data_IF_901457355797
#
_entry.id   IF_901457355797
#
_cell.length_a   1.000
_cell.length_b   1.000
_cell.length_c   1.000
_cell.angle_alpha   90.00
_cell.angle_beta   90.00
_cell.angle_gamma   90.00
#
_symmetry.space_group_name_H-M   'P 1'
#
loop_
_entity.id
_entity.type
_entity.pdbx_description
1 polymer ?
#
# COMPACT_ATOMS: atom_id res chain seq x y z
N UNK A 1 21.01 38.28 -23.80
CA UNK A 1 21.74 38.44 -24.17
C UNK A 1 22.61 39.50 -23.98
N UNK A 2 23.26 39.18 -22.82
CA UNK A 2 24.93 40.07 -22.81
C UNK A 2 25.32 39.20 -21.22
N UNK A 3 26.70 38.78 -21.35
CA UNK A 3 26.82 38.20 -20.38
C UNK A 3 28.09 38.72 -19.25
N UNK A 4 28.81 38.20 -18.54
CA UNK A 4 29.60 38.41 -17.50
C UNK A 4 30.63 37.54 -17.74
N UNK A 5 32.02 37.29 -17.19
CA UNK A 5 32.69 37.92 -16.35
C UNK A 5 34.42 38.37 -16.66
N UNK A 6 34.72 39.24 -15.46
CA UNK A 6 36.45 38.69 -15.09
C UNK A 6 36.97 39.22 -14.13
N UNK A 7 37.43 38.46 -13.26
CA UNK A 7 38.53 39.08 -11.80
C UNK A 7 39.40 39.22 -12.26
N UNK A 8 40.23 39.57 -11.47
CA UNK A 8 41.09 39.82 -10.35
C UNK A 8 42.09 40.73 -10.19
N UNK A 9 42.65 41.03 -8.71
CA UNK A 9 44.30 41.68 -8.36
C UNK A 9 44.05 42.50 -7.03
N UNK A 10 44.85 42.61 -6.25
CA UNK A 10 45.73 42.16 -5.45
C UNK A 10 46.25 42.64 -3.73
N UNK A 11 46.90 41.77 -3.33
CA UNK A 11 47.33 41.64 -2.04
C UNK A 11 48.92 43.21 -2.00
N UNK A 12 49.33 43.94 -1.33
CA UNK A 12 50.34 43.00 -0.36
C UNK A 12 50.38 43.31 1.33
N UNK A 13 51.33 42.83 2.30
CA UNK A 13 51.88 42.17 3.38
C UNK A 13 51.56 43.61 4.67
N UNK A 14 52.12 43.34 5.96
CA UNK A 14 52.73 42.53 6.90
C UNK A 14 52.37 42.99 8.20
N UNK A 15 52.35 42.54 9.18
CA UNK A 15 53.78 41.62 9.55
C UNK A 15 53.37 41.12 11.19
N UNK A 16 53.85 39.82 11.70
CA UNK A 16 53.93 39.23 13.22
C UNK A 16 53.30 40.06 14.43
N UNK A 17 53.94 39.14 15.51
CA UNK A 17 53.67 37.81 15.63
C UNK A 17 54.12 37.87 17.55
N UNK A 18 53.41 37.01 17.70
CA UNK A 18 54.06 36.56 19.03
C UNK A 18 52.95 35.35 19.91
N UNK A 19 54.14 34.15 19.97
CA UNK A 19 54.02 33.20 20.57
C UNK A 19 53.81 32.63 21.92
N UNK A 20 53.25 31.51 22.43
CA UNK A 20 54.06 30.57 23.35
C UNK A 20 53.33 29.47 23.74
N UNK A 21 53.98 28.16 23.75
CA UNK A 21 53.26 26.54 23.05
C UNK A 21 53.83 26.42 24.93
N UNK A 22 53.46 25.33 25.09
CA UNK A 22 54.06 24.21 25.95
C UNK A 22 53.05 23.12 26.90
N UNK A 23 52.44 21.85 26.01
CA UNK A 23 52.81 20.44 26.24
C UNK A 23 52.60 20.62 27.99
N UNK A 24 52.16 18.97 28.75
CA UNK A 24 52.85 17.72 27.90
C UNK A 24 51.43 16.58 29.04
N UNK A 25 50.90 15.66 28.57
CA UNK A 25 49.91 14.46 29.32
C UNK A 25 51.57 13.82 29.80
N UNK A 26 51.18 12.37 30.27
CA UNK A 26 49.73 11.59 30.58
C UNK A 26 49.14 10.86 31.87
N UNK A 27 48.98 9.82 31.77
CA UNK A 27 48.69 8.65 32.46
C UNK A 27 48.25 8.82 33.90
N UNK A 28 46.73 7.96 34.12
CA UNK A 28 46.48 7.01 34.75
C UNK A 28 45.15 6.03 34.70
N UNK A 29 45.75 4.73 35.36
CA UNK A 29 45.01 3.77 35.07
C UNK A 29 43.53 3.63 36.58
N UNK A 30 42.18 3.24 36.60
CA UNK A 30 41.92 2.72 37.72
C UNK A 30 40.52 2.02 37.09
N UNK A 31 40.00 0.76 37.64
CA UNK A 31 39.13 -0.31 37.13
C UNK A 31 38.48 0.18 38.27
N UNK A 32 37.07 0.57 38.25
CA UNK A 32 35.63 -0.42 39.01
C UNK A 32 34.46 0.12 38.72
N UNK A 33 33.39 -0.37 38.10
CA UNK A 33 32.80 -1.58 38.78
C UNK A 33 31.76 -0.77 38.96
N UNK A 34 30.69 -0.55 37.97
CA UNK A 34 29.21 -0.47 38.04
C UNK A 34 28.36 -0.64 36.71
N UNK A 35 27.66 -1.26 37.00
CA UNK A 35 26.87 -2.14 35.29
C UNK A 35 25.65 -1.06 35.40
N UNK A 36 25.22 -0.38 34.27
CA UNK A 36 24.35 0.09 33.98
C UNK A 36 23.31 -0.70 33.48
N UNK A 37 22.16 -0.82 33.26
CA UNK A 37 21.39 -1.39 32.66
C UNK A 37 21.29 -1.21 31.36
N UNK A 38 21.16 -1.98 30.47
CA UNK A 38 21.12 -2.19 29.13
C UNK A 38 20.30 -1.25 28.74
N UNK A 39 20.26 0.15 27.88
CA UNK A 39 18.76 0.56 27.13
C UNK A 39 18.17 -0.39 26.47
N UNK A 40 17.25 -0.65 26.90
CA UNK A 40 16.03 -1.65 26.13
C UNK A 40 15.59 -1.33 25.10
N UNK A 41 16.33 -1.38 23.61
CA UNK A 41 15.64 -0.80 22.85
C UNK A 41 14.21 -1.68 22.75
N UNK A 42 13.00 -0.46 22.21
CA UNK A 42 11.69 -1.15 22.69
C UNK A 42 11.33 -2.83 21.83
N UNK A 43 11.02 -3.70 22.55
CA UNK A 43 11.18 -4.74 22.33
C UNK A 43 9.85 -4.63 20.86
N UNK A 44 9.61 -5.60 19.75
CA UNK A 44 8.96 -5.55 18.46
C UNK A 44 7.24 -5.10 18.97
N UNK A 45 7.28 -5.93 20.25
CA UNK A 45 5.81 -5.99 20.82
C UNK A 45 5.67 -4.95 21.43
N UNK A 46 6.29 -3.57 22.06
CA UNK A 46 6.09 -2.39 22.15
C UNK A 46 5.75 -1.14 20.98
N UNK A 47 6.31 -1.98 20.06
CA UNK A 47 5.90 -1.20 18.48
C UNK A 47 4.34 -1.57 18.03
N UNK A 48 4.19 -3.00 18.20
CA UNK A 48 2.79 -3.82 18.13
C UNK A 48 2.04 -3.17 19.11
N UNK A 49 1.73 -2.83 20.07
CA UNK A 49 1.14 -2.24 21.05
C UNK A 49 0.75 -0.36 20.71
N UNK A 50 1.98 0.06 20.08
CA UNK A 50 1.19 1.52 19.26
C UNK A 50 0.80 1.70 18.19
N UNK A 51 1.01 0.50 17.38
CA UNK A 51 0.35 0.79 16.09
C UNK A 51 -1.37 0.46 16.11
N UNK A 52 -1.36 -0.65 17.44
CA UNK A 52 -2.67 -1.29 17.18
C UNK A 52 -3.37 -0.17 17.92
N UNK A 53 -3.12 0.70 19.07
CA UNK A 53 -3.49 1.90 19.86
C UNK A 53 -4.33 3.17 19.08
N UNK A 54 -3.42 3.18 17.96
CA UNK A 54 -3.84 5.08 17.45
C UNK A 54 -4.87 4.54 16.56
N UNK A 55 -4.84 3.70 15.93
CA UNK A 55 -5.97 2.98 14.94
C UNK A 55 -7.51 2.79 15.62
N UNK A 56 -7.41 2.07 16.86
CA UNK A 56 -8.42 1.74 17.67
C UNK A 56 -9.10 3.04 18.30
N UNK A 57 -8.03 3.78 18.84
CA UNK A 57 -8.88 5.33 19.50
C UNK A 57 -9.35 5.92 18.45
N UNK A 58 -8.77 6.14 17.26
CA UNK A 58 -9.46 6.87 16.04
C UNK A 58 -10.55 5.77 15.70
N UNK A 59 -10.96 4.88 15.91
CA UNK A 59 -12.14 4.49 15.46
C UNK A 59 -12.93 4.14 16.46
N UNK A 60 -12.59 4.44 17.57
CA UNK A 60 -13.54 4.80 19.32
C UNK A 60 -13.91 6.35 19.16
N UNK A 61 -13.33 7.08 19.01
CA UNK A 61 -13.77 8.91 18.93
C UNK A 61 -14.81 8.93 18.17
N UNK A 62 -14.92 7.90 17.30
CA UNK A 62 -15.92 8.86 15.87
C UNK A 62 -16.75 7.93 16.17
N UNK A 63 -17.15 6.37 16.78
CA UNK A 63 -18.19 5.97 17.33
C UNK A 63 -18.19 4.74 15.86
N UNK A 64 -17.38 4.66 15.31
CA UNK A 64 -17.26 3.22 14.49
C UNK A 64 -17.18 2.34 15.25
N UNK A 65 -16.57 2.51 16.74
CA UNK A 65 -16.72 1.23 17.55
C UNK A 65 -18.08 1.17 18.63
N UNK A 66 -18.89 1.82 18.20
CA UNK A 66 -19.60 1.63 19.35
C UNK A 66 -20.67 0.14 19.61
N UNK A 67 -19.26 -0.95 19.43
CA UNK A 67 -19.54 -2.60 19.36
C UNK A 67 -18.50 -3.31 19.55
N UNK A 68 -17.37 -2.49 19.34
CA UNK A 68 -16.39 -3.76 19.34
C UNK A 68 -15.31 -3.93 20.50
N UNK A 69 -15.01 -4.86 21.22
CA UNK A 69 -14.52 -6.27 21.73
C UNK A 69 -13.01 -5.78 21.62
N UNK A 70 -12.17 -4.94 23.04
CA UNK A 70 -10.81 -5.16 22.17
C UNK A 70 -9.93 -6.60 22.07
N UNK A 71 -9.26 -6.62 21.14
CA UNK A 71 -8.20 -7.25 21.11
C UNK A 71 -8.20 -8.51 21.88
N UNK A 72 -8.45 -9.78 21.94
CA UNK A 72 -7.82 -10.74 22.83
C UNK A 72 -6.40 -11.19 22.23
N UNK A 73 -5.32 -11.11 24.03
CA UNK A 73 -4.22 -11.46 23.30
C UNK A 73 -3.80 -12.42 23.25
N UNK A 74 -4.54 -13.28 22.93
CA UNK A 74 -4.28 -14.61 23.08
C UNK A 74 -5.19 -15.26 22.33
N UNK A 75 -5.04 -16.41 21.23
CA UNK A 75 -6.06 -16.85 20.37
C UNK A 75 -6.56 -18.19 21.45
N UNK A 76 -8.14 -18.31 21.27
CA UNK A 76 -8.75 -19.90 21.37
C UNK A 76 -8.23 -20.79 20.50
N UNK A 77 -8.02 -21.98 21.29
CA UNK A 77 -7.39 -23.00 20.35
C UNK A 77 -8.66 -23.95 19.88
N UNK A 78 -8.57 -24.14 18.48
CA UNK A 78 -8.54 -25.61 17.47
C UNK A 78 -9.09 -24.90 15.94
N UNK A 79 -8.59 -25.83 15.29
CA UNK A 79 -9.42 -26.45 14.20
C UNK A 79 -10.37 -25.56 12.95
N UNK A 80 -9.46 -25.35 12.02
CA UNK A 80 -10.06 -24.69 10.34
C UNK A 80 -9.27 -24.93 9.36
N UNK A 81 -7.96 -25.85 9.74
CA UNK A 81 -6.91 -25.34 8.93
C UNK A 81 -6.62 -26.89 8.03
N UNK A 82 -7.88 -27.93 7.40
CA UNK A 82 -7.53 -29.03 6.88
C UNK A 82 -6.90 -28.86 5.58
N UNK A 83 -7.01 -27.66 4.73
CA UNK A 83 -5.95 -27.33 3.35
C UNK A 83 -5.12 -26.87 3.07
N UNK A 84 -4.14 -26.52 4.60
CA UNK A 84 -3.10 -26.17 4.54
C UNK A 84 -1.78 -27.23 4.30
N UNK A 85 -2.61 -28.69 4.16
CA UNK A 85 -1.67 -29.55 4.13
C UNK A 85 -1.43 -30.58 2.41
N UNK A 86 -2.04 -29.68 1.53
CA UNK A 86 -2.03 -30.15 0.16
C UNK A 86 -1.39 -29.50 -0.94
N UNK A 87 -0.05 -28.64 -0.39
CA UNK A 87 0.96 -28.11 -1.22
C UNK A 87 1.76 -28.95 -1.01
N UNK A 88 2.80 -29.55 -1.79
CA UNK A 88 3.97 -30.28 -1.55
C UNK A 88 4.93 -29.34 -1.08
N UNK A 89 5.80 -29.51 0.25
CA UNK A 89 7.25 -29.45 0.62
C UNK A 89 7.96 -30.02 -0.36
N UNK A 90 8.84 -28.76 -1.46
CA UNK A 90 9.68 -29.40 -1.90
C UNK A 90 10.61 -29.54 -0.66
N UNK A 91 11.53 -30.47 -0.70
CA UNK A 91 12.94 -30.88 0.12
C UNK A 91 13.42 -30.21 0.90
N UNK A 92 14.13 -30.66 1.84
CA UNK A 92 14.93 -29.71 2.83
C UNK A 92 15.68 -29.08 2.55
N UNK A 93 15.47 -27.52 2.36
CA UNK A 93 16.77 -26.71 2.25
C UNK A 93 16.31 -25.39 3.28
N UNK A 94 17.48 -25.09 3.58
CA UNK A 94 17.60 -24.01 4.74
C UNK A 94 16.69 -22.69 4.40
N UNK A 95 16.07 -22.31 5.72
CA UNK A 95 14.89 -21.29 5.78
C UNK A 95 15.99 -20.28 5.21
N UNK A 96 15.92 -19.70 4.10
CA UNK A 96 16.34 -18.44 3.86
C UNK A 96 16.18 -17.14 4.51
N UNK A 97 16.78 -16.29 4.92
CA UNK A 97 16.61 -15.17 5.20
C UNK A 97 14.97 -14.56 4.70
N UNK A 98 14.96 -14.64 3.32
CA UNK A 98 13.71 -13.89 2.76
C UNK A 98 12.54 -14.97 3.53
N UNK A 99 12.44 -16.21 3.29
CA UNK A 99 11.18 -17.00 3.49
C UNK A 99 10.91 -16.64 4.81
N UNK A 100 11.57 -16.25 6.16
CA UNK A 100 11.38 -15.69 7.25
C UNK A 100 10.56 -14.89 7.82
N UNK A 101 11.00 -13.60 6.65
CA UNK A 101 10.41 -12.29 6.61
C UNK A 101 8.85 -12.53 5.88
N UNK A 102 9.04 -13.04 4.61
CA UNK A 102 7.73 -13.59 4.15
C UNK A 102 6.45 -14.32 5.00
N UNK A 103 6.79 -15.22 5.89
CA UNK A 103 6.16 -15.96 6.70
C UNK A 103 5.41 -15.03 7.99
N UNK A 104 7.03 -14.39 8.32
CA UNK A 104 6.00 -13.05 9.44
C UNK A 104 5.16 -12.14 9.05
N UNK A 105 5.23 -11.62 7.95
CA UNK A 105 4.19 -10.53 6.98
C UNK A 105 2.51 -11.33 7.28
N UNK A 106 3.19 -12.42 6.30
CA UNK A 106 1.82 -13.10 6.56
C UNK A 106 1.26 -13.82 7.56
N UNK A 107 1.71 -14.11 8.86
CA UNK A 107 1.62 -14.58 9.96
C UNK A 107 0.85 -13.30 10.55
N UNK A 108 0.71 -12.38 10.44
CA UNK A 108 0.45 -10.60 11.10
C UNK A 108 -0.45 -10.88 10.17
N UNK A 109 -0.60 -10.22 8.91
CA UNK A 109 -2.06 -10.07 7.99
C UNK A 109 -2.94 -10.66 8.47
N UNK A 110 -2.46 -12.25 8.56
CA UNK A 110 -3.80 -13.23 8.70
C UNK A 110 -3.93 -12.74 9.65
N UNK A 111 -3.41 -12.52 11.10
CA UNK A 111 -4.23 -12.03 12.60
C UNK A 111 -4.86 -11.00 12.36
N UNK A 112 -4.83 -9.82 11.56
CA UNK A 112 -5.65 -8.76 11.38
C UNK A 112 -6.71 -9.15 10.51
N UNK A 113 -6.73 -9.83 10.00
CA UNK A 113 -7.92 -10.46 8.97
C UNK A 113 -8.72 -10.54 9.50
N UNK A 114 -8.33 -11.86 10.44
CA UNK A 114 -9.04 -12.58 11.42
C UNK A 114 -9.70 -11.99 11.81
N UNK A 115 -8.81 -10.88 13.07
CA UNK A 115 -9.79 -10.34 13.91
C UNK A 115 -10.24 -9.19 13.56
N UNK A 116 -10.13 -8.52 12.34
CA UNK A 116 -11.46 -7.53 11.71
C UNK A 116 -12.44 -8.55 11.28
N UNK A 117 -12.36 -9.52 10.68
CA UNK A 117 -13.24 -9.35 9.32
C UNK A 117 -13.96 -10.65 11.07
N UNK A 118 -13.58 -11.20 11.52
CA UNK A 118 -14.59 -11.86 12.68
C UNK A 118 -15.42 -10.86 13.22
N UNK A 119 -15.43 -9.48 13.63
CA UNK A 119 -16.36 -8.48 13.94
C UNK A 119 -17.62 -8.67 13.83
N UNK A 120 -18.69 -8.60 14.65
CA UNK A 120 -20.22 -8.46 14.45
C UNK A 120 -20.68 -8.00 13.06
N UNK A 121 -21.05 -8.05 12.15
CA UNK A 121 -21.56 -7.21 11.37
C UNK A 121 -20.74 -7.59 9.66
N UNK A 122 -19.33 -7.84 9.79
CA UNK A 122 -18.79 -8.28 9.07
C UNK A 122 -19.02 -9.03 7.75
N UNK A 123 -19.52 -9.05 6.70
CA UNK A 123 -19.89 -9.96 5.62
C UNK A 123 -18.84 -10.71 5.49
N UNK A 124 -19.47 -11.95 5.63
CA UNK A 124 -18.62 -13.67 5.34
C UNK A 124 -18.65 -14.42 3.81
N UNK A 125 -19.62 -13.62 3.59
CA UNK A 125 -19.72 -14.06 1.91
C UNK A 125 -20.18 -12.74 0.75
N UNK A 126 -19.51 -13.23 -0.31
CA UNK A 126 -19.95 -12.26 -1.62
C UNK A 126 -21.39 -12.27 -1.50
N UNK A 127 -22.29 -12.90 -0.98
CA UNK A 127 -23.42 -12.83 -1.02
C UNK A 127 -24.46 -11.58 -0.36
N UNK A 128 -23.22 -11.50 1.21
CA UNK A 128 -23.80 -11.18 2.01
C UNK A 128 -23.85 -9.52 1.76
N UNK A 129 -23.00 -9.12 0.74
CA UNK A 129 -22.50 -7.51 0.77
C UNK A 129 -23.58 -6.84 0.00
N UNK A 130 -24.13 -5.70 0.20
CA UNK A 130 -25.32 -5.18 -0.65
C UNK A 130 -25.12 -5.24 -2.40
N UNK A 131 -25.58 -4.85 -2.86
CA UNK A 131 -25.77 -5.45 -4.77
C UNK A 131 -24.85 -4.36 -5.28
N UNK A 132 -24.24 -2.91 -4.92
CA UNK A 132 -23.57 -2.54 -5.03
C UNK A 132 -21.65 -2.70 -4.74
N UNK A 133 -21.85 -3.13 -3.94
CA UNK A 133 -20.23 -3.04 -3.24
C UNK A 133 -20.34 -4.91 -3.93
N UNK A 134 -20.98 -5.83 -4.07
CA UNK A 134 -20.97 -7.10 -4.54
C UNK A 134 -20.42 -6.99 -6.12
N UNK A 135 -21.22 -5.99 -6.56
CA UNK A 135 -20.78 -5.74 -8.18
C UNK A 135 -19.75 -4.94 -8.57
N UNK A 136 -19.11 -4.10 -7.55
CA UNK A 136 -17.51 -3.34 -7.49
C UNK A 136 -16.27 -4.77 -7.16
N UNK A 137 -16.67 -5.79 -6.07
CA UNK A 137 -16.18 -6.97 -5.73
C UNK A 137 -15.75 -7.66 -7.18
N UNK A 138 -17.29 -8.22 -7.96
CA UNK A 138 -16.85 -9.32 -8.61
C UNK A 138 -16.34 -8.74 -10.08
N UNK A 139 -16.43 -7.02 -9.90
CA UNK A 139 -15.52 -6.35 -11.64
C UNK A 139 -14.18 -6.29 -10.86
N UNK A 140 -13.35 -6.48 -10.28
CA UNK A 140 -12.54 -6.64 -9.85
C UNK A 140 -11.58 -8.00 -9.33
N UNK A 141 -12.24 -9.07 -9.45
CA UNK A 141 -11.78 -10.27 -9.45
C UNK A 141 -11.25 -10.87 -10.84
N UNK A 142 -10.22 -10.81 -11.54
CA UNK A 142 -10.07 -11.06 -12.42
C UNK A 142 -9.89 -13.21 -12.30
N UNK A 143 -10.30 -13.58 -13.30
CA UNK A 143 -10.48 -15.10 -13.64
C UNK A 143 -9.39 -15.57 -14.44
N UNK A 144 -8.66 -16.86 -14.05
CA UNK A 144 -7.39 -17.89 -15.36
C UNK A 144 -8.00 -19.06 -14.40
N UNK A 145 -9.03 -19.73 -15.02
CA UNK A 145 -9.81 -21.23 -15.45
C UNK A 145 -8.26 -22.19 -15.55
N UNK A 146 -7.20 -21.82 -16.89
CA UNK A 146 -6.57 -22.47 -16.79
C UNK A 146 -5.34 -22.74 -15.65
N UNK A 147 -5.16 -22.11 -15.43
CA UNK A 147 -4.23 -21.90 -13.59
C UNK A 147 -5.06 -21.83 -12.61
N UNK A 148 -6.24 -22.57 -12.86
CA UNK A 148 -7.08 -22.08 -11.42
C UNK A 148 -6.94 -21.08 -10.26
N UNK A 149 -6.60 -19.77 -10.90
CA UNK A 149 -6.50 -18.74 -9.49
C UNK A 149 -7.56 -17.62 -9.84
N UNK A 150 -7.65 -17.11 -9.23
CA UNK A 150 -8.86 -15.50 -8.94
C UNK A 150 -7.27 -14.74 -8.30
N UNK A 151 -7.87 -13.09 -9.25
CA UNK A 151 -6.84 -11.99 -9.22
C UNK A 151 -7.44 -11.32 -8.45
N UNK A 152 -7.70 -10.63 -7.51
CA UNK A 152 -8.57 -9.08 -7.28
C UNK A 152 -7.52 -7.78 -7.43
N UNK A 153 -7.69 -7.67 -8.59
CA UNK A 153 -6.77 -6.29 -8.80
C UNK A 153 -7.23 -5.18 -8.28
N UNK A 154 -5.87 -4.41 -7.84
CA UNK A 154 -6.38 -2.76 -7.08
C UNK A 154 -5.41 -2.07 -7.56
N UNK A 155 -5.77 -0.66 -8.04
CA UNK A 155 -5.35 -0.09 -9.02
C UNK A 155 -4.10 0.69 -7.99
N UNK A 156 -2.75 1.24 -8.80
CA UNK A 156 -1.58 1.59 -8.21
C UNK A 156 -1.04 0.86 -7.28
N UNK A 157 -1.31 -0.58 -7.88
CA UNK A 157 -0.52 -2.00 -7.37
C UNK A 157 0.18 -2.61 -8.08
N UNK A 158 0.26 -2.00 -9.20
CA UNK A 158 0.90 -2.90 -10.49
C UNK A 158 -0.07 -3.93 -10.80
N UNK A 159 -1.45 -3.40 -11.14
CA UNK A 159 -2.53 -4.59 -12.04
C UNK A 159 -2.37 -4.72 -12.83
N UNK A 160 -1.71 -3.18 -13.89
CA UNK A 160 -1.75 -3.55 -15.01
C UNK A 160 -0.35 -4.37 -15.45
N UNK A 161 0.47 -4.64 -14.74
CA UNK A 161 1.65 -6.00 -14.91
C UNK A 161 0.68 -7.36 -14.48
N UNK A 162 0.18 -7.48 -13.76
CA UNK A 162 -0.28 -8.59 -13.30
C UNK A 162 -1.40 -8.76 -14.50
N UNK A 163 -2.42 -7.69 -15.08
CA UNK A 163 -3.43 -7.99 -16.66
C UNK A 163 -2.14 -8.36 -17.55
N UNK A 164 -1.16 -8.06 -17.67
CA UNK A 164 -0.02 -8.58 -18.90
C UNK A 164 0.40 -10.14 -18.61
N UNK A 165 0.32 -10.38 -17.36
CA UNK A 165 0.88 -11.98 -17.06
C UNK A 165 -0.42 -12.62 -17.47
N UNK A 166 -1.84 -12.30 -17.00
CA UNK A 166 -2.52 -13.24 -17.01
C UNK A 166 -2.80 -13.26 -18.93
N UNK A 167 -2.44 -11.95 -19.24
CA UNK A 167 -2.72 -12.31 -21.05
C UNK A 167 -1.28 -13.22 -21.46
N UNK A 168 -0.76 -13.20 -20.86
CA UNK A 168 0.36 -14.34 -21.62
C UNK A 168 0.25 -15.66 -21.04
N UNK A 169 -0.04 -15.32 -20.43
CA UNK A 169 -1.28 -17.16 -19.61
C UNK A 169 -1.95 -17.58 -20.59
N UNK A 170 -2.82 -16.28 -20.59
CA UNK A 170 -3.99 -17.05 -21.72
C UNK A 170 -3.68 -17.31 -23.46
N UNK A 171 -2.56 -17.07 -23.33
CA UNK A 171 -1.75 -16.84 -24.65
C UNK A 171 -2.44 -15.88 -25.78
N UNK A 172 -2.59 -14.82 -25.17
CA UNK A 172 -3.10 -13.76 -26.10
C UNK A 172 -2.11 -12.92 -26.28
N UNK A 173 -0.94 -12.69 -25.69
CA UNK A 173 0.51 -11.76 -25.53
C UNK A 173 2.08 -13.18 -25.51
N UNK A 174 2.82 -13.26 -26.25
CA UNK A 174 3.79 -13.52 -26.38
C UNK A 174 5.10 -13.35 -25.20
N UNK A 175 4.93 -12.35 -24.54
CA UNK A 175 5.75 -11.63 -23.60
C UNK A 175 5.29 -11.23 -22.31
N UNK A 176 5.79 -10.67 -21.09
CA UNK A 176 5.21 -10.08 -20.21
C UNK A 176 6.29 -8.45 -20.56
N UNK A 177 6.73 -8.58 -21.22
CA UNK A 177 8.15 -7.80 -22.33
C UNK A 177 7.64 -6.74 -23.48
N UNK A 178 6.51 -6.86 -23.49
CA UNK A 178 5.33 -6.70 -25.07
C UNK A 178 5.15 -5.24 -24.75
N UNK A 179 5.65 -4.00 -25.15
CA UNK A 179 5.48 -2.37 -24.73
C UNK A 179 4.49 -2.24 -25.26
N UNK A 180 3.34 -2.24 -25.22
CA UNK A 180 1.61 -1.99 -25.48
C UNK A 180 1.30 -1.77 -24.46
N UNK A 181 0.65 -0.33 -25.11
CA UNK A 181 -0.64 0.46 -24.28
C UNK A 181 -1.68 -0.80 -23.68
N UNK A 182 -1.65 -1.41 -22.42
CA UNK A 182 -2.00 -2.20 -21.97
C UNK A 182 -3.79 -2.49 -21.95
N UNK A 183 -4.66 -2.78 -22.36
CA UNK A 183 -5.49 -3.20 -22.52
C UNK A 183 -6.54 -3.83 -21.67
N UNK A 184 -6.86 -2.83 -20.58
CA UNK A 184 -7.38 -3.15 -19.26
C UNK A 184 -9.08 -3.95 -19.22
N UNK A 185 -9.28 -4.72 -20.27
CA UNK A 185 -10.63 -5.44 -20.01
C UNK A 185 -10.43 -6.25 -21.43
N UNK A 186 -10.61 -5.96 -22.68
CA UNK A 186 -10.33 -6.90 -23.73
C UNK A 186 -9.24 -8.22 -23.10
N UNK A 187 -9.41 -9.37 -23.36
CA UNK A 187 -9.04 -10.91 -23.31
C UNK A 187 -8.61 -10.99 -21.83
N UNK A 188 -9.80 -10.37 -21.13
CA UNK A 188 -9.93 -10.77 -19.74
C UNK A 188 -11.05 -11.45 -19.08
N UNK A 189 -11.15 -12.14 -18.26
CA UNK A 189 -12.59 -12.59 -17.71
C UNK A 189 -12.47 -12.17 -16.19
N UNK A 190 -13.30 -11.93 -15.86
CA UNK A 190 -13.81 -11.32 -14.58
C UNK A 190 -14.98 -12.11 -13.73
N UNK A 191 -14.90 -12.02 -12.48
CA UNK A 191 -16.57 -12.80 -11.68
C UNK A 191 -17.19 -12.06 -12.21
N UNK A 192 -17.69 -11.33 -12.89
CA UNK A 192 -18.75 -9.93 -12.74
C UNK A 192 -19.47 -10.59 -14.57
N UNK A 193 -18.36 -11.48 -15.35
CA UNK A 193 -18.93 -12.18 -16.49
C UNK A 193 -19.14 -13.28 -16.47
N UNK A 194 -19.43 -13.34 -15.38
CA UNK A 194 -19.91 -15.58 -15.09
C UNK A 194 -20.87 -15.54 -14.42
N UNK A 195 -21.70 -16.38 -14.38
CA UNK A 195 -23.30 -17.15 -13.77
C UNK A 195 -22.66 -16.96 -12.75
N UNK A 196 -23.76 -16.61 -11.55
CA UNK A 196 -23.56 -17.03 -10.04
C UNK A 196 -23.11 -18.43 -9.49
N UNK A 197 -23.76 -19.76 -10.04
CA UNK A 197 -23.12 -20.76 -10.00
C UNK A 197 -21.45 -21.02 -10.11
N UNK A 198 -21.30 -20.46 -11.31
CA UNK A 198 -19.97 -20.64 -11.36
C UNK A 198 -19.00 -19.92 -10.80
N UNK A 199 -19.76 -18.68 -10.05
CA UNK A 199 -19.18 -17.60 -9.56
C UNK A 199 -18.15 -18.60 -8.39
N UNK A 200 -19.51 -18.61 -7.36
CA UNK A 200 -19.73 -19.73 -6.21
C UNK A 200 -18.32 -21.02 -6.67
N UNK A 201 -18.31 -21.80 -7.67
CA UNK A 201 -17.50 -22.49 -8.19
C UNK A 201 -15.70 -22.16 -7.91
N UNK A 202 -15.78 -20.92 -8.57
CA UNK A 202 -14.43 -20.36 -8.82
C UNK A 202 -14.16 -19.78 -6.91
N UNK A 203 -14.38 -19.06 -6.43
CA UNK A 203 -14.44 -18.75 -5.19
C UNK A 203 -13.45 -19.94 -4.29
N UNK A 204 -14.74 -21.14 -4.48
CA UNK A 204 -14.48 -22.27 -3.24
C UNK A 204 -13.49 -22.94 -4.02
N UNK A 205 -12.85 -22.98 -5.69
CA UNK A 205 -12.00 -24.24 -5.79
C UNK A 205 -10.22 -23.49 -6.59
N UNK A 206 -10.77 -22.07 -6.57
CA UNK A 206 -9.58 -21.64 -6.97
C UNK A 206 -8.58 -20.82 -6.43
N UNK A 207 -6.96 -20.93 -6.34
CA UNK A 207 -6.19 -20.13 -5.14
C UNK A 207 -6.43 -18.68 -5.84
N UNK A 208 -6.88 -17.50 -4.23
CA UNK A 208 -7.38 -16.56 -4.52
C UNK A 208 -6.29 -15.45 -4.29
N UNK A 209 -5.97 -14.75 -4.31
CA UNK A 209 -4.56 -13.38 -4.41
C UNK A 209 -5.29 -12.12 -4.55
N UNK A 210 -4.67 -10.97 -3.74
CA UNK A 210 -4.02 -9.99 -4.09
C UNK A 210 -3.21 -9.24 -3.75
N UNK A 211 -2.80 -7.81 -4.22
CA UNK A 211 -1.57 -7.49 -3.35
C UNK A 211 -2.23 -5.95 -2.95
N UNK A 212 -1.51 -5.75 -2.00
CA UNK A 212 -2.07 -4.32 -1.57
C UNK A 212 -0.41 -3.67 -1.43
N UNK A 213 -0.91 -1.88 -0.78
CA UNK A 213 0.19 -0.98 -0.47
C UNK A 213 -0.46 -0.72 0.43
N UNK A 214 1.00 0.33 0.72
CA UNK A 214 0.20 1.39 1.78
C UNK A 214 -1.29 2.54 1.33
N UNK A 215 -1.92 2.71 1.85
CA UNK A 215 -3.41 3.64 1.76
C UNK A 215 -2.62 4.79 1.10
N UNK A 216 -1.56 5.98 1.98
CA UNK A 216 -1.36 6.82 1.25
C UNK A 216 -0.35 7.08 0.57
N UNK A 217 0.42 6.30 0.43
CA UNK A 217 1.08 5.72 -1.02
C UNK A 217 0.54 5.30 -2.05
N UNK A 218 -0.75 5.06 -2.00
CA UNK A 218 -1.47 4.22 -3.35
C UNK A 218 -2.28 5.62 -3.78
N UNK A 219 -2.47 6.45 -2.42
CA UNK A 219 -3.31 7.94 -2.93
C UNK A 219 -2.52 8.54 -3.76
N UNK A 220 -1.04 8.90 -3.15
CA UNK A 220 -0.14 9.84 -3.81
C UNK A 220 0.29 9.23 -5.34
N UNK A 221 0.30 7.95 -5.20
CA UNK A 221 0.80 7.33 -6.66
C UNK A 221 -0.47 7.48 -7.38
N UNK A 222 -1.95 7.60 -7.27
CA UNK A 222 -2.83 7.79 -8.03
C UNK A 222 -3.23 9.83 -8.29
N UNK A 223 -2.71 10.23 -7.38
CA UNK A 223 -3.52 11.95 -7.83
C UNK A 223 -1.93 12.12 -8.88
N UNK A 224 -0.52 11.75 -8.35
CA UNK A 224 0.05 12.22 -9.29
C UNK A 224 0.69 11.73 -11.25
N UNK A 225 -0.50 10.45 -11.18
CA UNK A 225 -0.67 10.01 -12.30
C UNK A 225 -1.90 10.88 -12.88
N UNK A 226 -3.15 10.58 -12.10
CA UNK A 226 -4.39 11.35 -12.42
C UNK A 226 -4.33 12.86 -12.95
N UNK A 227 -3.47 13.37 -12.15
CA UNK A 227 -3.71 15.32 -12.21
C UNK A 227 -2.36 15.66 -12.89
N UNK A 228 -1.09 14.63 -13.25
CA UNK A 228 0.07 15.50 -13.30
C UNK A 228 -0.03 14.55 -14.88
N UNK A 229 -0.53 13.52 -15.17
CA UNK A 229 -0.18 12.98 -16.66
C UNK A 229 -1.32 12.58 -17.46
N UNK A 230 -2.66 12.42 -16.97
CA UNK A 230 -3.78 11.60 -17.39
C UNK A 230 -4.90 12.95 -17.82
N UNK A 231 -5.09 13.38 -18.95
CA UNK A 231 -5.85 14.66 -19.29
C UNK A 231 -7.29 14.40 -19.34
N UNK A 232 -8.03 13.17 -18.97
CA UNK A 232 -8.91 13.18 -19.19
C UNK A 232 -9.70 13.03 -17.72
N UNK A 233 -8.56 12.63 -16.30
CA UNK A 233 -9.09 12.88 -15.01
C UNK A 233 -8.86 14.37 -14.79
N UNK A 234 -8.21 15.02 -15.63
CA UNK A 234 -7.89 16.65 -15.10
C UNK A 234 -9.11 17.36 -15.79
N UNK A 235 -9.64 16.78 -17.23
CA UNK A 235 -11.14 17.54 -17.63
C UNK A 235 -12.22 17.12 -16.60
N UNK A 236 -12.70 16.39 -16.20
CA UNK A 236 -13.21 15.09 -15.39
C UNK A 236 -13.66 15.50 -13.84
N UNK A 237 -12.51 14.91 -13.13
CA UNK A 237 -12.53 14.92 -11.65
C UNK A 237 -11.21 16.50 -11.47
N UNK A 238 -10.57 16.59 -11.93
CA UNK A 238 -9.53 18.25 -12.12
C UNK A 238 -10.52 19.08 -11.77
N UNK A 239 -11.08 19.30 -13.00
CA UNK A 239 -12.28 20.26 -13.19
C UNK A 239 -13.27 20.59 -12.33
N UNK A 240 -13.73 19.21 -11.77
CA UNK A 240 -15.06 19.02 -10.72
C UNK A 240 -14.54 19.68 -9.16
N UNK A 241 -13.29 18.95 -8.93
CA UNK A 241 -12.64 19.66 -7.52
C UNK A 241 -12.34 20.69 -7.58
N UNK A 242 -11.47 21.80 -8.27
CA UNK A 242 -11.17 23.31 -8.83
C UNK A 242 -12.67 23.77 -8.61
N UNK A 243 -13.39 23.89 -9.59
CA UNK A 243 -15.31 24.27 -8.93
C UNK A 243 -15.29 23.84 -7.89
N UNK A 244 -15.78 22.37 -7.28
CA UNK A 244 -16.22 22.70 -5.82
C UNK A 244 -15.27 23.49 -4.76
N UNK A 245 -14.18 24.07 -4.61
CA UNK A 245 -13.20 24.11 -3.43
C UNK A 245 -12.13 25.89 -3.99
N UNK A 246 -12.21 26.22 -5.14
CA UNK A 246 -11.74 27.49 -5.59
C UNK A 246 -12.78 28.30 -5.92
N UNK A 247 -12.66 29.50 -5.02
CA UNK A 247 -13.30 30.80 -4.88
C UNK A 247 -13.35 31.29 -6.61
N UNK A 248 -14.19 31.75 -7.19
CA UNK A 248 -14.38 32.48 -8.60
C UNK A 248 -14.07 31.24 -9.79
N UNK A 249 -13.51 30.20 -9.39
CA UNK A 249 -13.36 28.95 -10.28
C UNK A 249 -14.63 29.48 -11.55
N UNK A 250 -14.35 29.41 -13.09
CA UNK A 250 -15.45 29.80 -13.94
C UNK A 250 -16.15 28.76 -14.24
N UNK A 251 -17.41 28.45 -15.13
CA UNK A 251 -18.07 27.58 -15.30
C UNK A 251 -16.79 26.28 -16.02
N UNK A 252 -15.77 26.34 -16.45
CA UNK A 252 -15.10 25.36 -16.92
C UNK A 252 -13.58 25.39 -16.97
N UNK A 253 -12.90 25.11 -15.29
CA UNK A 253 -11.65 25.22 -15.28
C UNK A 253 -11.20 24.14 -15.63
N UNK A 254 -9.69 23.97 -16.78
CA UNK A 254 -8.71 23.19 -17.22
C UNK A 254 -8.95 21.74 -16.07
N UNK A 255 -8.32 22.43 -14.61
CA UNK A 255 -8.79 20.95 -13.72
C UNK A 255 -7.02 20.40 -13.94
N UNK A 256 -6.09 20.85 -14.44
CA UNK A 256 -4.35 20.33 -14.75
C UNK A 256 -3.97 20.67 -13.78
N UNK A 257 -4.29 21.35 -12.64
CA UNK A 257 -3.37 22.32 -11.40
C UNK A 257 -3.78 21.71 -10.67
N UNK A 258 -5.18 21.30 -9.98
CA UNK A 258 -5.23 20.23 -8.74
C UNK A 258 -4.26 19.71 -7.51
N UNK A 259 -4.30 20.86 -6.28
CA UNK A 259 -3.75 20.15 -5.58
C UNK A 259 -3.84 19.11 -4.22
N UNK A 260 -2.83 18.50 -4.08
CA UNK A 260 -3.01 17.53 -3.14
C UNK A 260 -3.74 17.53 -2.18
N UNK A 261 -4.25 18.69 -1.41
CA UNK A 261 -5.20 18.84 -0.27
C UNK A 261 -6.43 19.48 -0.68
N UNK A 262 -6.74 19.96 -2.16
CA UNK A 262 -7.59 19.91 -2.75
C UNK A 262 -8.58 18.14 -3.12
N UNK A 263 -6.96 17.78 -3.49
CA UNK A 263 -7.61 15.88 -4.10
C UNK A 263 -8.31 15.66 -2.45
N UNK A 264 -7.33 15.57 -1.88
CA UNK A 264 -7.80 14.66 0.11
C UNK A 264 -9.06 15.63 0.47
N UNK A 265 -9.67 16.99 0.09
CA UNK A 265 -10.79 17.29 0.42
C UNK A 265 -11.85 16.41 -0.13
N UNK A 266 -11.53 16.88 -1.41
CA UNK A 266 -12.17 15.68 -2.18
C UNK A 266 -12.92 14.33 -1.76
N UNK A 267 -11.57 13.46 -1.25
CA UNK A 267 -11.27 12.35 -1.11
C UNK A 267 -12.82 12.70 0.65
N UNK A 268 -12.68 13.69 0.87
CA UNK A 268 -13.10 13.61 2.23
C UNK A 268 -14.83 14.07 2.10
N UNK A 269 -15.07 14.63 1.22
CA UNK A 269 -16.46 14.88 0.88
C UNK A 269 -17.33 13.72 -0.49
N UNK A 270 -16.50 12.83 -0.59
CA UNK A 270 -16.92 11.24 -1.80
C UNK A 270 -17.22 10.27 -0.86
N UNK A 271 -18.26 9.55 -0.58
CA UNK A 271 -18.73 8.27 -0.01
C UNK A 271 -17.23 7.53 -0.80
N UNK A 272 -17.14 6.74 0.11
CA UNK A 272 -16.08 5.33 -0.23
C UNK A 272 -17.36 4.72 -1.50
N UNK A 273 -18.29 4.16 -1.37
CA UNK A 273 -18.59 2.97 -1.94
C UNK A 273 -19.25 3.75 -3.86
N UNK A 274 -18.26 5.16 -3.42
CA UNK A 274 -18.84 5.94 -4.96
C UNK A 274 -17.29 6.07 -5.49
N UNK A 275 -16.69 6.23 -4.71
CA UNK A 275 -15.12 6.53 -5.07
C UNK A 275 -14.71 5.85 -6.28
N UNK A 276 -14.16 6.90 -7.41
CA UNK A 276 -13.11 5.91 -8.28
C UNK A 276 -12.29 5.09 -8.07
N UNK A 277 -12.36 4.06 -8.80
CA UNK A 277 -11.72 2.72 -7.94
C UNK A 277 -9.96 2.92 -7.92
N UNK A 278 -8.96 4.25 -8.60
CA UNK A 278 -8.29 4.65 -8.35
C UNK A 278 -7.67 4.95 -6.62
N UNK A 279 -8.51 5.89 -6.26
CA UNK A 279 -8.62 5.82 -4.87
C UNK A 279 -9.67 5.36 -4.00
N UNK A 280 -10.55 4.81 -4.30
CA UNK A 280 -11.53 3.69 -3.49
C UNK A 280 -10.51 2.95 -2.38
N UNK A 281 -10.58 2.82 -1.16
CA UNK A 281 -9.88 2.11 -0.44
C UNK A 281 -10.46 0.16 -0.69
N UNK A 282 -8.78 -0.37 -0.68
CA UNK A 282 -8.86 -1.82 -1.01
C UNK A 282 -9.93 -2.84 -0.29
N UNK A 283 -9.83 -2.47 0.76
CA UNK A 283 -11.59 -3.41 1.30
C UNK A 283 -12.75 -3.10 0.53
N UNK A 284 -13.00 -2.02 0.23
CA UNK A 284 -14.43 -1.64 -0.48
C UNK A 284 -14.54 -2.74 -2.16
N UNK A 285 -13.17 -2.53 -2.74
CA UNK A 285 -12.46 -2.90 -3.98
C UNK A 285 -12.80 -4.35 -4.18
N UNK A 286 -12.01 -5.34 -2.95
CA UNK A 286 -11.65 -6.57 -2.67
C UNK A 286 -12.30 -7.83 -1.45
N UNK A 287 -13.00 -6.94 -0.91
CA UNK A 287 -13.81 -6.95 0.12
C UNK A 287 -13.07 -8.14 1.02
N UNK A 288 -11.99 -8.35 1.33
CA UNK A 288 -11.33 -9.36 2.12
C UNK A 288 -11.70 -10.46 3.49
N UNK A 289 -13.08 -9.96 3.97
CA UNK A 289 -14.45 -10.41 4.85
C UNK A 289 -14.63 -10.96 4.08
N UNK A 290 -15.62 -10.96 3.40
CA UNK A 290 -16.15 -11.58 2.29
C UNK A 290 -15.71 -12.53 1.48
N UNK A 291 -14.40 -12.54 1.08
CA UNK A 291 -13.89 -12.70 -0.11
C UNK A 291 -12.33 -13.77 0.80
N UNK A 292 -12.44 -14.92 1.10
CA UNK A 292 -10.92 -15.75 1.82
C UNK A 292 -9.95 -16.04 0.38
N UNK A 293 -9.14 -14.32 0.71
CA UNK A 293 -7.79 -14.81 0.12
C UNK A 293 -6.74 -15.41 0.40
N UNK A 294 -6.28 -16.81 -0.11
CA UNK A 294 -4.90 -17.66 -0.03
C UNK A 294 -3.76 -16.92 0.04
N UNK A 295 -3.72 -15.58 -0.33
CA UNK A 295 -2.30 -14.96 -0.35
C UNK A 295 -2.58 -13.32 -0.37
N UNK A 296 -2.18 -12.61 0.44
CA UNK A 296 -1.94 -11.53 0.37
C UNK A 296 -0.20 -10.16 -0.02
N UNK A 297 -0.39 -10.38 -0.98
CA UNK A 297 0.73 -9.89 -1.57
C UNK A 297 1.27 -8.24 -0.84
N UNK A 298 2.45 -7.73 -0.92
CA UNK A 298 2.92 -6.12 -0.74
C UNK A 298 3.62 -5.48 -2.31
N UNK A 299 3.01 -4.30 -2.77
CA UNK A 299 3.39 -3.72 -3.04
C UNK A 299 5.47 -3.43 -3.03
N UNK A 300 5.91 -3.14 -1.59
CA UNK A 300 7.01 -3.07 -1.30
C UNK A 300 8.05 -4.49 -1.80
N UNK A 301 7.51 -5.35 -1.72
CA UNK A 301 7.86 -6.58 -1.82
C UNK A 301 7.76 -7.15 -3.77
N UNK A 302 7.00 -6.50 -4.61
CA UNK A 302 6.10 -6.80 -5.47
C UNK A 302 6.18 -7.88 -6.14
N UNK A 303 7.63 -7.72 -7.11
CA UNK A 303 8.49 -9.09 -7.61
C UNK A 303 8.69 -10.47 -7.21
N UNK A 304 8.82 -9.82 -6.35
CA UNK A 304 9.36 -11.63 -5.25
C UNK A 304 7.70 -12.11 -4.33
N UNK A 305 7.17 -11.45 -3.95
CA UNK A 305 5.70 -12.11 -3.82
C UNK A 305 4.83 -12.24 -5.30
N UNK A 306 4.90 -12.05 -6.13
CA UNK A 306 4.49 -12.14 -7.36
C UNK A 306 4.69 -13.07 -7.96
N UNK A 307 6.41 -13.25 -8.20
CA UNK A 307 6.82 -14.59 -8.71
C UNK A 307 6.73 -16.06 -7.62
N UNK A 308 6.61 -15.47 -6.63
CA UNK A 308 6.20 -16.88 -6.00
C UNK A 308 4.64 -17.51 -5.75
N UNK A 309 4.16 -16.43 -6.35
CA UNK A 309 2.27 -16.97 -6.61
C UNK A 309 2.21 -17.21 -8.00
N UNK A 310 3.50 -17.03 -9.45
CA UNK A 310 4.30 -17.46 -10.17
C UNK A 310 3.85 -18.96 -9.87
N UNK A 311 4.95 -19.42 -9.05
CA UNK A 311 5.55 -20.81 -8.28
C UNK A 311 4.15 -21.48 -8.24
N UNK A 312 3.63 -20.89 -6.92
CA UNK A 312 2.32 -21.89 -6.59
C UNK A 312 1.21 -22.17 -7.30
N UNK A 313 0.94 -21.39 -8.61
CA UNK A 313 -0.09 -21.56 -9.81
C UNK A 313 0.35 -22.31 -10.86
N UNK A 314 2.04 -22.79 -10.87
CA UNK A 314 2.39 -23.67 -11.49
C UNK A 314 2.74 -23.14 -12.99
N UNK A 315 2.56 -21.64 -13.20
CA UNK A 315 3.14 -20.73 -14.09
C UNK A 315 4.12 -21.76 -15.00
N UNK A 316 4.33 -21.19 -16.99
CA UNK A 316 5.23 -22.14 -17.34
C UNK A 316 6.35 -21.20 -16.57
N UNK A 317 8.01 -21.70 -16.47
CA UNK A 317 9.33 -21.07 -16.37
C UNK A 317 9.29 -19.62 -16.97
N UNK A 318 8.75 -19.62 -17.99
CA UNK A 318 9.47 -18.82 -18.94
C UNK A 318 8.20 -16.88 -18.60
N UNK A 319 6.98 -17.11 -17.93
CA UNK A 319 6.22 -16.46 -17.52
C UNK A 319 6.71 -15.86 -16.19
N UNK A 320 7.30 -14.53 -16.19
CA UNK A 320 7.67 -14.21 -14.85
C UNK A 320 6.97 -12.84 -14.32
N UNK A 321 7.12 -12.40 -13.56
CA UNK A 321 6.84 -11.13 -13.27
C UNK A 321 7.04 -9.72 -13.80
N UNK A 322 6.82 -8.98 -15.04
CA UNK A 322 7.80 -8.11 -14.93
C UNK A 322 8.47 -7.02 -14.13
N UNK A 323 9.38 -6.59 -14.71
CA UNK A 323 10.73 -5.72 -13.83
C UNK A 323 9.88 -4.89 -14.10
N UNK A 324 9.87 -3.33 -13.19
CA UNK A 324 9.97 -2.24 -12.67
C UNK A 324 10.10 -1.34 -14.09
N UNK A 325 9.53 -0.85 -14.85
CA UNK A 325 9.76 -0.01 -16.09
C UNK A 325 10.77 1.00 -15.78
N UNK A 326 11.78 1.30 -16.38
CA UNK A 326 12.74 2.10 -16.06
C UNK A 326 12.22 3.72 -15.73
N UNK A 327 11.15 4.19 -16.73
CA UNK A 327 11.18 5.32 -17.07
C UNK A 327 9.66 5.93 -16.12
N UNK A 328 9.19 4.87 -15.44
CA UNK A 328 8.34 5.21 -14.09
C UNK A 328 9.04 4.79 -12.61
N UNK A 329 8.60 6.47 -11.96
CA UNK A 329 9.79 7.04 -10.61
C UNK A 329 8.25 6.47 -9.53
N UNK A 330 8.21 5.78 -8.81
CA UNK A 330 6.90 5.50 -7.28
C UNK A 330 7.64 7.08 -6.75
N UNK A 331 6.39 7.03 -6.30
CA UNK A 331 6.28 7.76 -4.82
C UNK A 331 7.48 7.20 -3.90
N UNK A 332 8.88 8.48 -3.62
CA UNK A 332 9.60 8.21 -2.81
C UNK A 332 8.90 8.37 -1.44
N UNK A 333 9.51 7.82 -0.27
CA UNK A 333 9.47 8.30 1.15
C UNK A 333 9.42 9.75 1.27
N UNK A 334 10.23 10.47 0.62
CA UNK A 334 10.30 11.93 1.08
C UNK A 334 9.31 12.68 0.21
N UNK A 335 8.99 11.84 -0.77
CA UNK A 335 7.72 12.69 -1.64
C UNK A 335 6.33 12.34 -0.86
N UNK A 336 6.49 11.32 -0.36
CA UNK A 336 5.53 10.78 0.69
C UNK A 336 5.29 12.10 1.55
N UNK A 337 6.11 11.70 2.12
CA UNK A 337 6.18 13.02 3.42
C UNK A 337 6.06 14.01 3.66
N UNK A 338 6.69 14.79 2.35
CA UNK A 338 6.59 16.19 2.03
C UNK A 338 4.69 16.76 1.81
N UNK A 339 3.98 15.61 0.78
CA UNK A 339 2.82 15.58 0.38
C UNK A 339 2.09 15.77 1.80
N UNK A 340 2.33 15.21 2.59
CA UNK A 340 1.46 14.67 3.92
C UNK A 340 1.35 15.83 4.88
N UNK A 341 2.85 16.69 4.44
CA UNK A 341 3.41 17.56 5.56
C UNK A 341 2.92 18.90 5.26
N UNK A 342 2.54 18.81 4.29
CA UNK A 342 1.89 20.25 3.19
C UNK A 342 0.61 20.19 3.40
N UNK A 343 -0.04 19.15 3.33
CA UNK A 343 -1.43 18.88 3.60
C UNK A 343 -1.99 19.47 5.32
N UNK A 344 -3.26 20.55 5.10
CA UNK A 344 -4.05 20.91 6.83
C UNK A 344 -4.06 19.30 7.33
N UNK A 345 -3.29 19.68 8.88
CA UNK A 345 -3.78 18.24 9.85
C UNK A 345 -5.26 17.58 9.86
N UNK A 346 -6.00 18.72 10.05
CA UNK A 346 -7.62 18.64 9.94
C UNK A 346 -7.81 18.13 8.67
N UNK A 347 -7.65 17.98 7.66
CA UNK A 347 -7.96 17.03 6.97
C UNK A 347 -7.46 15.93 6.92
N UNK A 348 -6.33 15.56 7.04
CA UNK A 348 -5.96 14.31 7.07
C UNK A 348 -6.28 13.79 8.56
N UNK A 349 -6.72 14.13 9.07
CA UNK A 349 -7.42 13.57 10.33
C UNK A 349 -8.91 13.14 9.98
N UNK A 350 -9.41 13.64 9.04
CA UNK A 350 -10.51 13.62 8.21
C UNK A 350 -10.41 12.55 7.07
N UNK A 351 -9.50 12.37 6.01
CA UNK A 351 -9.14 11.61 5.31
C UNK A 351 -8.88 9.79 5.85
N UNK A 352 -7.94 9.38 7.02
CA UNK A 352 -7.52 8.42 7.59
C UNK A 352 -8.49 7.61 7.60
N UNK A 353 -9.42 8.18 8.67
CA UNK A 353 -10.90 7.26 9.09
C UNK A 353 -11.33 6.09 7.46
N UNK A 354 -11.53 6.91 6.30
CA UNK A 354 -11.76 6.60 5.03
C UNK A 354 -11.04 5.03 4.88
N UNK A 355 -9.83 5.10 5.09
CA UNK A 355 -8.90 4.08 4.73
C UNK A 355 -8.50 3.06 5.99
N UNK A 356 -9.29 3.34 7.78
CA UNK A 356 -8.78 2.72 8.32
C UNK A 356 -8.76 1.32 7.83
N UNK A 357 -9.87 0.79 7.73
CA UNK A 357 -9.64 -0.83 7.35
C UNK A 357 -8.50 -1.13 6.40
N UNK A 358 -7.97 -0.15 5.23
CA UNK A 358 -6.90 -0.68 4.72
C UNK A 358 -5.52 -1.02 5.51
N UNK A 359 -5.46 0.22 6.43
CA UNK A 359 -4.08 -0.17 8.12
C UNK A 359 -4.55 -1.13 8.35
N UNK A 360 -5.59 -1.34 8.94
CA UNK A 360 -6.08 -2.33 9.94
C UNK A 360 -5.91 -3.74 9.38
N UNK A 361 -6.58 -3.96 8.43
CA UNK A 361 -6.30 -5.41 8.20
C UNK A 361 -5.31 -6.05 7.21
N UNK A 362 -4.43 -4.77 6.67
CA UNK A 362 -2.81 -4.93 6.02
C UNK A 362 -1.53 -4.87 6.81
N UNK A 363 -1.75 -4.45 7.74
CA UNK A 363 -0.74 -4.08 8.98
C UNK A 363 -0.15 -2.90 8.37
N UNK A 364 -0.45 -1.95 7.89
CA UNK A 364 0.36 -0.97 7.77
C UNK A 364 0.08 -0.03 9.02
N UNK A 365 1.27 0.88 9.04
CA UNK A 365 1.28 2.18 10.32
C UNK A 365 0.68 2.88 9.62
N UNK A 366 -0.02 3.56 10.60
CA UNK A 366 -0.62 4.73 10.72
C UNK A 366 0.26 6.23 9.83
N UNK A 367 0.49 6.94 9.53
CA UNK A 367 1.57 8.09 8.91
C UNK A 367 1.84 8.70 10.46
N UNK A 368 3.16 8.86 10.31
CA UNK A 368 3.31 9.65 11.26
C UNK A 368 3.39 11.59 10.95
N UNK A 369 2.12 12.26 11.02
CA UNK A 369 2.19 13.47 10.39
C UNK A 369 2.02 14.62 11.65
N UNK A 370 3.06 14.13 12.44
CA UNK A 370 3.00 15.57 13.84
C UNK A 370 3.92 16.89 14.17
N UNK A 371 3.62 17.60 14.92
CA UNK A 371 4.43 19.02 13.97
C UNK A 371 5.93 18.53 13.99
N UNK A 372 6.38 17.67 15.06
CA UNK A 372 7.89 17.09 14.93
C UNK A 372 8.32 16.44 13.69
N UNK A 373 7.73 15.59 13.50
CA UNK A 373 7.52 14.65 12.22
C UNK A 373 7.66 15.81 11.01
N UNK A 374 7.12 16.54 11.12
CA UNK A 374 6.43 17.37 9.74
C UNK A 374 7.74 18.95 9.76
N UNK A 375 8.43 18.66 10.69
CA UNK A 375 9.20 20.31 10.62
C UNK A 375 11.06 19.27 10.82
N UNK A 376 11.21 18.20 10.86
CA UNK A 376 12.52 17.97 10.18
C UNK A 376 12.66 17.79 8.70
#
# INVERSE_FOLDING_TARGET
>A
MFPRPLTPLAAPNGAESLGRALRRAPLGRARAGLGGPPLLLPSMLMFAVIVASSGLLLMIERGILAEMKPLPLHPPNREGAAWRRALPRPGGLSLEAGDSDLQVRQDVRNRTLRAVCGQPGMPRDPWDLPVGQRRTLLRHILVSDRYRFLYCYVPKVACSNWKRVLKVLAGVLDSVDVRLKMDHRNDLVFLADLRPEEIRYRLQHYFKFLFVRDPLERLLSAYRNKFGEIREYQQRYGAEIVRRYRAGAGPSPAGDDVTFPEFLRYLVDEDPERMNEHWMPVYHLCQPCAVHYDFVGSYERLEADANQVLEWVRAPPHVRFPARQAWYRPASPESLHYHLCSAPRALLQDVLPKYILDFSLFAYPLPNVTREACHQ
#
